data_IF_082695718242
#
_entry.id   IF_082695718242
#
_cell.length_a   1.000
_cell.length_b   1.000
_cell.length_c   1.000
_cell.angle_alpha   90.00
_cell.angle_beta   90.00
_cell.angle_gamma   90.00
#
_symmetry.space_group_name_H-M   'P 1'
#
loop_
_entity.id
_entity.type
_entity.pdbx_description
1 polymer ?
#
# COMPACT_ATOMS: atom_id res chain seq x y z
N UNK A 1 -4.80 21.65 -8.97
CA UNK A 1 -5.69 21.98 -10.45
C UNK A 1 -5.06 21.98 -11.49
N UNK A 2 -4.04 20.75 -11.80
CA UNK A 2 -3.37 20.51 -12.48
C UNK A 2 -3.99 19.00 -13.47
N UNK A 3 -5.25 19.00 -13.04
CA UNK A 3 -5.74 17.47 -13.52
C UNK A 3 -6.80 17.60 -14.27
N UNK A 4 -7.45 18.62 -15.07
CA UNK A 4 -8.43 19.08 -15.68
C UNK A 4 -7.57 19.05 -17.24
N UNK A 5 -6.66 19.15 -17.26
CA UNK A 5 -5.87 19.89 -18.84
C UNK A 5 -5.58 18.46 -19.27
N UNK A 6 -5.58 17.26 -18.67
CA UNK A 6 -4.85 16.06 -18.79
C UNK A 6 -6.17 15.11 -19.84
N UNK A 7 -7.20 15.55 -19.40
CA UNK A 7 -8.68 14.86 -19.60
C UNK A 7 -8.97 15.42 -20.91
N UNK A 8 -9.05 16.94 -21.27
CA UNK A 8 -9.40 17.33 -22.08
C UNK A 8 -8.78 16.68 -23.55
N UNK A 9 -7.62 16.14 -23.65
CA UNK A 9 -6.86 15.79 -24.72
C UNK A 9 -7.41 13.98 -25.19
N UNK A 10 -7.46 13.15 -24.08
CA UNK A 10 -7.21 11.92 -24.21
C UNK A 10 -8.88 11.53 -25.30
N UNK A 11 -10.08 12.31 -24.68
CA UNK A 11 -11.30 11.93 -25.13
C UNK A 11 -11.26 11.68 -26.57
N UNK A 12 -11.10 12.96 -27.55
CA UNK A 12 -10.95 12.79 -28.77
C UNK A 12 -10.42 11.51 -29.67
N UNK A 13 -9.22 10.74 -28.93
CA UNK A 13 -8.84 9.86 -28.93
C UNK A 13 -9.16 8.33 -28.59
N UNK A 14 -10.38 8.05 -27.71
CA UNK A 14 -11.29 7.55 -27.57
C UNK A 14 -12.45 7.11 -28.65
N UNK A 15 -13.06 8.50 -28.73
CA UNK A 15 -13.93 8.36 -29.79
C UNK A 15 -13.51 8.15 -31.03
N UNK A 16 -12.32 8.05 -31.74
CA UNK A 16 -12.43 7.70 -32.78
C UNK A 16 -12.04 6.04 -32.38
N UNK A 17 -11.82 5.20 -31.20
CA UNK A 17 -11.87 4.14 -31.57
C UNK A 17 -13.35 2.82 -31.40
N UNK A 18 -12.97 2.19 -31.69
CA UNK A 18 -14.27 0.78 -31.75
C UNK A 18 -14.52 0.63 -30.32
N UNK A 19 -15.97 -0.27 -30.37
CA UNK A 19 -16.99 -0.36 -29.12
C UNK A 19 -15.51 -1.70 -28.55
N UNK A 20 -15.61 -2.18 -29.48
CA UNK A 20 -14.60 -3.68 -28.92
C UNK A 20 -13.26 -3.62 -28.27
N UNK A 21 -12.33 -2.31 -29.39
CA UNK A 21 -11.33 -1.93 -28.74
C UNK A 21 -10.89 -0.86 -27.02
N UNK A 22 -12.27 -0.05 -27.08
CA UNK A 22 -12.58 0.34 -26.23
C UNK A 22 -13.13 -0.16 -24.53
N UNK A 23 -13.62 -1.30 -24.90
CA UNK A 23 -13.79 -2.79 -23.86
C UNK A 23 -12.83 -3.56 -23.34
N UNK A 24 -11.69 -3.24 -24.75
CA UNK A 24 -10.16 -4.10 -24.27
C UNK A 24 -9.30 -3.44 -23.46
N UNK A 25 -9.36 -1.86 -23.60
CA UNK A 25 -9.08 -0.54 -22.92
C UNK A 25 -9.20 -0.74 -21.60
N UNK A 26 -10.97 -0.61 -21.18
CA UNK A 26 -11.24 -0.59 -20.28
C UNK A 26 -11.28 -1.80 -19.23
N UNK A 27 -11.47 -3.07 -19.83
CA UNK A 27 -11.33 -4.33 -18.85
C UNK A 27 -9.74 -4.12 -18.38
N UNK A 28 -8.83 -3.69 -19.51
CA UNK A 28 -7.20 -4.15 -18.94
C UNK A 28 -6.86 -3.18 -17.75
N UNK A 29 -7.47 -2.16 -18.37
CA UNK A 29 -7.38 -0.90 -17.40
C UNK A 29 -7.80 -1.23 -15.75
N UNK A 30 -9.01 -1.76 -15.60
CA UNK A 30 -10.13 -2.27 -14.32
C UNK A 30 -8.85 -3.43 -13.72
N UNK A 31 -8.53 -4.02 -14.54
CA UNK A 31 -7.24 -5.24 -14.23
C UNK A 31 -6.22 -4.23 -13.68
N UNK A 32 -5.67 -3.42 -14.36
CA UNK A 32 -4.36 -2.62 -13.84
C UNK A 32 -4.76 -2.00 -12.42
N UNK A 33 -5.86 -1.52 -12.54
CA UNK A 33 -6.65 -0.48 -10.89
C UNK A 33 -6.43 -1.58 -9.72
N UNK A 34 -7.25 -2.94 -10.05
CA UNK A 34 -7.55 -3.44 -8.89
C UNK A 34 -5.84 -3.88 -8.36
N UNK A 35 -5.10 -4.50 -9.14
CA UNK A 35 -3.30 -5.06 -8.78
C UNK A 35 -3.06 -4.08 -8.14
N UNK A 36 -2.98 -2.97 -8.72
CA UNK A 36 -2.54 -1.33 -7.97
C UNK A 36 -2.81 -1.31 -6.37
N UNK A 37 -4.09 -1.74 -6.40
CA UNK A 37 -5.55 -1.62 -5.45
C UNK A 37 -4.51 -2.35 -4.17
N UNK A 38 -4.55 -3.91 -4.69
CA UNK A 38 -3.74 -4.70 -4.00
C UNK A 38 -2.47 -4.12 -3.36
N UNK A 39 -1.85 -3.73 -4.35
CA UNK A 39 -0.36 -3.35 -3.62
C UNK A 39 -0.45 -2.48 -2.68
N UNK A 40 -1.49 -0.97 -2.71
CA UNK A 40 -1.96 -0.04 -2.09
C UNK A 40 -1.83 -0.70 -0.27
N UNK A 41 -2.98 -1.79 -0.58
CA UNK A 41 -3.31 -2.28 0.82
C UNK A 41 -2.33 -3.24 1.28
N UNK A 42 -1.49 -3.95 0.59
CA UNK A 42 -0.31 -4.43 0.98
C UNK A 42 0.69 -3.26 1.83
N UNK A 43 0.87 -2.30 1.35
CA UNK A 43 1.61 -1.19 1.91
C UNK A 43 1.09 -1.00 2.95
N UNK A 44 -0.06 -0.66 2.99
CA UNK A 44 -0.98 -0.06 4.23
C UNK A 44 -0.53 -1.08 5.56
N UNK A 45 -1.21 -2.24 4.99
CA UNK A 45 -0.54 -3.37 6.05
C UNK A 45 0.64 -3.52 6.57
N UNK A 46 2.19 -3.44 5.79
CA UNK A 46 2.96 -3.28 5.76
C UNK A 46 3.61 -2.14 6.93
N UNK A 47 2.91 -0.93 6.69
CA UNK A 47 2.87 0.18 7.81
C UNK A 47 2.77 0.21 8.60
N UNK A 48 1.15 -0.57 9.07
CA UNK A 48 0.78 -0.51 9.97
C UNK A 48 1.14 -1.33 11.39
N UNK A 49 2.08 -2.61 10.36
CA UNK A 49 3.30 -3.38 11.26
C UNK A 49 4.31 -2.74 11.64
N UNK A 50 4.59 -1.74 11.52
CA UNK A 50 6.06 -0.99 11.33
C UNK A 50 5.37 0.05 12.88
N UNK A 51 4.27 0.34 12.68
CA UNK A 51 3.82 1.70 13.80
C UNK A 51 3.69 0.90 14.62
N UNK A 52 3.11 -0.35 14.51
CA UNK A 52 2.91 -1.01 16.43
C UNK A 52 4.80 -1.78 16.26
N UNK A 53 5.13 -2.22 15.57
CA UNK A 53 6.75 -2.52 16.38
C UNK A 53 7.21 -1.14 16.53
N UNK A 54 7.19 0.31 16.59
CA UNK A 54 7.45 1.44 16.61
C UNK A 54 7.14 1.53 18.10
N UNK A 55 5.75 1.38 18.53
CA UNK A 55 5.16 1.43 19.66
C UNK A 55 5.38 1.07 20.38
N UNK A 56 5.71 -0.58 20.32
CA UNK A 56 5.93 -1.40 21.06
C UNK A 56 7.88 -1.63 21.85
N UNK A 57 8.27 -0.66 20.63
CA UNK A 57 9.53 -0.10 20.62
C UNK A 57 10.16 0.97 21.95
N UNK A 58 9.13 1.62 22.08
CA UNK A 58 9.12 2.97 22.98
C UNK A 58 8.21 2.42 24.08
N UNK A 59 7.71 1.60 24.22
CA UNK A 59 6.82 0.57 25.59
C UNK A 59 8.19 0.16 26.34
N UNK A 60 8.92 -0.73 25.19
CA UNK A 60 10.24 -1.43 26.06
C UNK A 60 11.09 -0.91 26.48
N UNK A 61 11.13 0.69 26.10
CA UNK A 61 12.50 1.66 26.14
C UNK A 61 11.79 2.48 27.50
N UNK A 62 10.81 1.91 28.15
CA UNK A 62 10.27 2.54 29.21
C UNK A 62 10.24 1.41 30.44
N UNK A 63 10.52 0.03 30.07
CA UNK A 63 10.98 -1.36 31.09
C UNK A 63 12.19 -0.82 31.25
N UNK A 64 11.80 -1.38 32.78
CA UNK A 64 13.79 -2.00 33.72
C UNK A 64 14.14 -2.71 33.18
N UNK A 65 15.51 -3.43 33.14
CA UNK A 65 16.18 -4.49 32.78
C UNK A 65 15.65 -5.59 33.79
N UNK A 66 15.78 -7.16 33.29
CA UNK A 66 14.82 -8.13 34.36
C UNK A 66 13.91 -8.11 34.44
N UNK A 67 12.59 -7.51 33.71
CA UNK A 67 11.63 -6.74 34.29
C UNK A 67 10.97 -8.57 33.61
N UNK A 68 9.98 -8.96 34.55
CA UNK A 68 9.62 -10.63 34.17
C UNK A 68 7.90 -9.51 33.45
N UNK A 69 7.87 -10.27 32.62
CA UNK A 69 6.71 -10.47 31.89
C UNK A 69 5.79 -11.60 30.99
N UNK A 70 5.05 -12.10 30.75
CA UNK A 70 4.34 -12.96 29.69
C UNK A 70 4.83 -12.63 28.34
N UNK A 71 5.04 -13.85 27.73
CA UNK A 71 5.70 -13.69 26.30
C UNK A 71 5.16 -14.71 25.65
N UNK A 72 4.38 -14.23 24.50
CA UNK A 72 3.24 -14.84 23.86
C UNK A 72 3.89 -15.58 22.42
N UNK A 73 3.57 -16.72 22.84
CA UNK A 73 4.22 -17.77 21.63
C UNK A 73 2.90 -18.11 20.35
N UNK A 74 1.42 -18.03 20.79
CA UNK A 74 0.59 -18.04 20.21
C UNK A 74 -0.35 -17.23 21.13
N UNK A 75 -1.79 -16.81 20.02
CA UNK A 75 -2.54 -15.95 20.57
C UNK A 75 -3.18 -16.34 21.84
N UNK A 76 -2.97 -17.52 22.31
CA UNK A 76 -3.58 -18.35 23.66
C UNK A 76 -2.51 -18.71 24.60
N UNK A 77 -1.37 -18.53 24.04
CA UNK A 77 -0.27 -19.44 24.98
C UNK A 77 0.77 -18.11 25.06
N UNK A 78 0.55 -18.47 25.96
CA UNK A 78 1.88 -17.52 27.19
C UNK A 78 2.78 -17.83 27.69
N UNK A 79 4.23 -17.92 27.84
CA UNK A 79 4.89 -18.46 28.85
C UNK A 79 5.80 -17.09 29.85
N UNK A 80 6.03 -17.41 30.83
CA UNK A 80 7.06 -16.08 31.77
C UNK A 80 8.07 -16.19 31.22
N UNK A 81 9.05 -14.86 31.41
CA UNK A 81 9.89 -14.65 30.75
C UNK A 81 10.32 -13.43 31.57
N UNK A 82 12.02 -13.14 31.55
CA UNK A 82 12.45 -11.53 31.81
C UNK A 82 13.28 -10.96 30.90
N UNK A 83 12.83 -9.82 30.76
CA UNK A 83 13.77 -9.24 30.22
C UNK A 83 15.22 -9.22 30.25
N UNK A 84 16.30 -9.43 29.48
CA UNK A 84 17.24 -9.94 29.51
C UNK A 84 18.47 -8.30 29.06
N UNK A 85 17.90 -7.64 27.90
CA UNK A 85 18.94 -6.92 27.78
C UNK A 85 17.86 -5.66 27.22
N UNK A 86 17.11 -4.61 28.23
CA UNK A 86 16.15 -3.42 27.56
C UNK A 86 17.33 -2.72 26.51
N UNK A 87 18.27 -2.76 26.58
CA UNK A 87 18.92 -1.28 25.71
C UNK A 87 19.06 -2.21 23.97
N UNK A 88 18.73 -3.49 23.83
CA UNK A 88 19.05 -4.28 22.50
C UNK A 88 17.65 -5.04 21.87
N UNK A 89 17.53 -4.74 20.94
CA UNK A 89 16.69 -5.80 20.27
C UNK A 89 17.33 -6.31 19.03
N UNK A 90 16.43 -7.48 18.45
CA UNK A 90 16.95 -8.19 17.26
C UNK A 90 15.94 -7.61 16.17
N UNK A 91 16.45 -6.94 14.78
CA UNK A 91 15.30 -6.75 13.62
C UNK A 91 15.70 -7.70 13.08
N UNK A 92 14.76 -8.03 12.27
CA UNK A 92 14.29 -8.87 11.02
C UNK A 92 14.51 -8.30 9.62
N UNK A 93 15.79 -8.53 8.90
CA UNK A 93 15.85 -8.06 7.60
C UNK A 93 15.66 -8.55 6.50
N UNK A 94 14.99 -9.73 6.89
CA UNK A 94 14.22 -10.15 5.80
C UNK A 94 15.11 -11.74 5.38
N UNK A 95 14.40 -13.07 4.99
CA UNK A 95 14.81 -13.97 4.87
C UNK A 95 15.31 -14.82 5.95
N UNK A 96 14.73 -14.61 7.13
CA UNK A 96 14.98 -14.85 8.54
C UNK A 96 16.28 -14.12 8.97
N UNK A 97 17.13 -13.60 8.58
CA UNK A 97 18.26 -12.86 9.18
C UNK A 97 17.60 -11.99 10.34
N UNK A 98 18.48 -11.85 11.19
CA UNK A 98 18.00 -11.25 12.44
C UNK A 98 19.42 -10.02 12.86
N UNK A 99 19.44 -8.66 13.16
CA UNK A 99 20.50 -8.24 13.23
C UNK A 99 20.55 -7.74 14.39
N UNK A 100 21.25 -7.65 15.63
CA UNK A 100 21.37 -6.52 16.57
C UNK A 100 21.32 -5.43 16.54
N UNK A 101 20.31 -4.60 17.08
CA UNK A 101 20.69 -3.38 17.02
C UNK A 101 20.30 -2.35 18.69
N UNK A 102 20.65 -1.34 18.71
CA UNK A 102 20.18 -0.47 20.06
C UNK A 102 18.72 -0.54 19.96
N UNK A 103 18.23 0.00 20.99
CA UNK A 103 16.44 0.63 20.75
C UNK A 103 16.74 1.80 19.86
N UNK A 104 17.02 2.60 19.99
CA UNK A 104 17.14 3.51 19.39
C UNK A 104 17.30 3.50 17.81
N UNK A 105 18.16 2.80 17.45
CA UNK A 105 19.00 2.16 16.08
C UNK A 105 17.75 1.38 15.56
N UNK A 106 16.82 0.77 16.44
CA UNK A 106 15.74 -0.51 16.39
C UNK A 106 14.23 0.59 15.98
N UNK A 107 14.33 2.08 16.72
CA UNK A 107 13.25 2.90 16.65
C UNK A 107 13.50 3.65 14.99
N UNK A 108 14.57 3.95 14.67
CA UNK A 108 15.56 5.01 13.50
C UNK A 108 14.92 3.52 11.64
N UNK A 109 15.42 2.52 12.49
CA UNK A 109 14.58 1.39 11.08
C UNK A 109 13.50 1.56 10.80
N UNK A 110 12.40 1.89 11.88
CA UNK A 110 10.91 1.61 11.86
C UNK A 110 10.82 2.79 11.36
N UNK A 111 11.49 4.19 11.41
CA UNK A 111 10.57 5.47 10.91
C UNK A 111 11.62 5.25 9.52
N UNK A 112 12.62 4.54 9.28
CA UNK A 112 13.08 5.33 7.88
C UNK A 112 12.26 4.55 6.92
N UNK A 113 11.87 3.22 7.24
CA UNK A 113 10.75 1.92 6.54
C UNK A 113 9.46 2.28 6.95
N UNK A 114 8.93 3.40 7.38
CA UNK A 114 7.82 3.89 7.29
C UNK A 114 7.34 5.09 6.27
N UNK A 115 8.89 5.72 5.99
CA UNK A 115 8.69 6.59 5.17
C UNK A 115 9.02 6.43 4.06
N UNK A 116 9.85 5.50 3.87
CA UNK A 116 9.57 5.12 2.37
C UNK A 116 8.67 4.12 1.92
N UNK A 117 7.26 3.51 3.00
CA UNK A 117 6.35 3.02 2.22
C UNK A 117 5.76 3.89 2.52
N UNK A 118 5.39 5.28 2.88
CA UNK A 118 4.52 6.37 2.55
C UNK A 118 4.82 6.57 1.01
N UNK A 119 6.13 7.28 0.90
CA UNK A 119 6.36 7.48 -0.25
C UNK A 119 6.08 6.38 -1.41
N UNK A 120 6.32 5.55 -1.19
CA UNK A 120 6.19 4.19 -2.36
C UNK A 120 4.36 4.22 -2.43
N UNK A 121 3.92 4.64 -1.40
CA UNK A 121 2.22 4.51 -1.29
C UNK A 121 1.57 5.76 -2.12
N UNK A 122 2.36 7.04 -1.78
CA UNK A 122 1.62 8.10 -2.72
C UNK A 122 2.21 7.59 -4.53
N UNK A 123 3.27 7.73 -4.49
CA UNK A 123 3.81 7.16 -5.75
C UNK A 123 2.57 5.99 -6.43
N UNK A 124 2.06 5.18 -6.40
CA UNK A 124 1.35 4.40 -6.36
C UNK A 124 -0.12 4.72 -6.51
N UNK A 125 -0.44 5.33 -5.62
CA UNK A 125 -1.99 6.07 -5.38
C UNK A 125 -2.03 7.19 -6.39
N UNK A 126 -1.04 7.85 -7.41
CA UNK A 126 -0.60 9.03 -8.21
C UNK A 126 -1.04 7.62 -9.52
N UNK A 127 -0.41 6.44 -9.68
CA UNK A 127 -0.72 5.86 -10.82
C UNK A 127 -1.81 5.30 -10.59
N UNK A 128 -2.31 4.74 -9.93
CA UNK A 128 -3.66 4.04 -9.82
C UNK A 128 -4.95 5.35 -9.85
N UNK A 129 -4.97 6.61 -8.91
CA UNK A 129 -5.92 7.51 -9.47
C UNK A 129 -5.39 8.03 -11.74
N UNK A 130 -4.31 7.96 -12.25
CA UNK A 130 -4.26 7.91 -13.62
C UNK A 130 -4.88 7.04 -14.21
N UNK A 131 -4.85 5.72 -14.11
CA UNK A 131 -5.42 4.38 -14.58
C UNK A 131 -7.18 4.47 -14.32
N UNK A 132 -7.52 4.95 -13.23
CA UNK A 132 -8.77 5.20 -12.82
C UNK A 132 -9.27 5.75 -13.68
N UNK A 133 -8.81 7.25 -13.96
CA UNK A 133 -9.35 8.39 -15.04
C UNK A 133 -9.55 7.36 -16.35
N UNK A 134 -8.34 6.97 -16.67
CA UNK A 134 -8.37 6.29 -18.12
C UNK A 134 -9.60 5.42 -18.68
N UNK A 135 -9.81 4.51 -17.64
CA UNK A 135 -11.03 3.24 -17.51
C UNK A 135 -12.36 4.34 -17.29
N UNK A 136 -12.55 5.01 -16.55
CA UNK A 136 -14.09 5.73 -16.25
C UNK A 136 -14.03 7.00 -17.90
N UNK A 137 -13.29 7.51 -18.33
CA UNK A 137 -13.27 7.97 -20.21
C UNK A 137 -13.46 7.13 -20.71
N UNK A 138 -12.76 5.65 -20.79
CA UNK A 138 -13.48 4.46 -21.42
C UNK A 138 -14.72 4.24 -21.56
N UNK A 139 -15.35 4.27 -20.43
CA UNK A 139 -16.61 3.78 -19.75
C UNK A 139 -17.39 4.29 -20.53
N UNK A 140 -17.22 5.93 -20.06
CA UNK A 140 -18.03 6.83 -20.62
C UNK A 140 -18.49 7.09 -22.24
N UNK A 141 -17.53 7.25 -22.59
CA UNK A 141 -16.92 6.88 -24.73
C UNK A 141 -17.77 5.81 -24.96
N UNK A 142 -17.44 4.85 -24.29
CA UNK A 142 -18.15 3.23 -24.94
C UNK A 142 -19.98 3.10 -24.91
N UNK A 143 -20.13 3.88 -23.48
CA UNK A 143 -21.57 3.84 -23.14
C UNK A 143 -22.62 4.68 -24.01
N UNK A 144 -21.69 6.31 -24.70
CA UNK A 144 -22.64 7.10 -25.29
C UNK A 144 -21.96 5.95 -26.82
N UNK A 145 -21.47 5.54 -27.36
CA UNK A 145 -21.18 4.37 -28.82
C UNK A 145 -22.08 3.86 -28.54
N UNK A 146 -22.53 2.79 -27.47
CA UNK A 146 -23.08 1.79 -27.30
C UNK A 146 -24.89 2.41 -27.21
N UNK A 147 -25.27 3.64 -27.08
CA UNK A 147 -26.40 4.58 -27.34
C UNK A 147 -26.74 4.79 -28.32
N UNK A 148 -25.85 5.46 -29.10
CA UNK A 148 -26.03 5.50 -30.36
C UNK A 148 -25.80 4.24 -31.56
N UNK A 149 -25.32 3.24 -31.39
CA UNK A 149 -26.09 2.09 -31.99
C UNK A 149 -27.49 1.01 -31.81
N UNK A 150 -27.72 1.31 -30.34
CA UNK A 150 -28.98 0.94 -30.21
C UNK A 150 -30.14 2.09 -30.80
N UNK A 151 -29.77 3.06 -31.13
CA UNK A 151 -30.68 4.45 -31.34
C UNK A 151 -31.08 4.22 -33.22
N UNK A 152 -29.70 3.67 -33.72
CA UNK A 152 -30.04 3.53 -34.90
C UNK A 152 -30.22 2.17 -35.55
N UNK A 153 -30.65 1.27 -34.58
CA UNK A 153 -31.42 -0.27 -34.96
C UNK A 153 -32.76 0.08 -34.57
#
# INVERSE_FOLDING_TARGET
MASRGAVAGRIPELEKMTVEQLKAIKEQTDLEVNLLQDSLNNIRTATTRLDLASTALQDLSLRPQGKKMLVPLTASLYVPGTLDDAEKVLVDVGTGYFIEKTMEEGKDYCERKINLLKSNYDQLLEVASKKKSIADEAGIVLQAKLKQLSAAS
#
